data_IF_725744347710
#
_entry.id   IF_725744347710
#
_cell.length_a   1.000
_cell.length_b   1.000
_cell.length_c   1.000
_cell.angle_alpha   90.00
_cell.angle_beta   90.00
_cell.angle_gamma   90.00
#
_symmetry.space_group_name_H-M   'P 1'
#
loop_
_entity.id
_entity.type
_entity.pdbx_description
1 polymer ?
#
# COMPACT_ATOMS: atom_id res chain seq x y z
N UNK A 1 21.50 -12.92 -9.79
CA UNK A 1 21.43 -12.10 -8.74
C UNK A 1 22.91 -12.02 -7.89
N UNK A 2 23.60 -11.20 -8.56
CA UNK A 2 25.29 -10.80 -8.08
C UNK A 2 25.43 -10.85 -6.48
N UNK A 3 26.09 -11.46 -5.99
CA UNK A 3 26.52 -11.33 -4.32
C UNK A 3 26.46 -10.38 -3.65
N UNK A 4 27.10 -9.14 -4.26
CA UNK A 4 27.13 -8.37 -3.73
C UNK A 4 25.49 -7.23 -3.68
N UNK A 5 24.55 -7.88 -4.94
CA UNK A 5 23.52 -7.34 -4.60
C UNK A 5 22.38 -8.21 -3.82
N UNK A 6 22.88 -9.20 -3.41
CA UNK A 6 21.68 -9.90 -2.25
C UNK A 6 21.98 -9.58 -0.75
N UNK A 7 23.38 -9.18 -0.79
CA UNK A 7 23.70 -8.19 0.49
C UNK A 7 23.06 -7.39 0.52
N UNK A 8 22.82 -6.08 -0.54
CA UNK A 8 22.26 -4.64 -0.83
C UNK A 8 20.97 -5.26 -0.30
N UNK A 9 20.12 -6.20 -1.17
CA UNK A 9 18.91 -6.25 -0.87
C UNK A 9 18.29 -6.71 0.63
N UNK A 10 19.25 -7.83 1.22
CA UNK A 10 18.82 -8.17 2.17
C UNK A 10 18.65 -6.95 3.10
N UNK A 11 19.42 -6.39 3.62
CA UNK A 11 20.21 -5.07 4.49
C UNK A 11 19.08 -4.42 4.40
N UNK A 12 18.85 -4.11 2.84
CA UNK A 12 17.36 -2.76 2.21
C UNK A 12 16.29 -3.69 3.18
N UNK A 13 15.94 -5.24 3.03
CA UNK A 13 14.28 -5.33 3.09
C UNK A 13 14.46 -5.40 5.25
N UNK A 14 15.88 -5.56 5.32
CA UNK A 14 15.90 -5.99 6.68
C UNK A 14 15.36 -4.42 7.42
N UNK A 15 15.85 -3.40 6.98
CA UNK A 15 15.40 -1.58 7.62
C UNK A 15 13.83 -1.82 7.20
N UNK A 16 13.59 -2.23 6.00
CA UNK A 16 12.17 -1.89 6.02
C UNK A 16 11.56 -3.18 7.02
N UNK A 17 11.64 -4.25 7.09
CA UNK A 17 10.77 -4.81 8.55
C UNK A 17 11.10 -4.00 9.41
N UNK A 18 12.36 -3.73 10.11
CA UNK A 18 12.30 -3.36 11.02
C UNK A 18 11.53 -1.93 11.86
N UNK A 19 12.03 -1.01 10.33
CA UNK A 19 11.94 0.71 10.91
C UNK A 19 10.58 0.83 10.68
N UNK A 20 9.85 0.03 9.56
CA UNK A 20 8.25 0.65 9.38
C UNK A 20 7.71 0.88 10.46
N UNK A 21 7.60 -0.35 11.27
CA UNK A 21 6.76 -0.26 12.50
C UNK A 21 6.96 0.84 13.19
N UNK A 22 8.09 1.41 13.51
CA UNK A 22 8.42 2.20 14.58
C UNK A 22 8.40 3.94 13.59
N UNK A 23 8.60 3.81 12.73
CA UNK A 23 8.21 4.94 11.41
C UNK A 23 6.69 5.55 11.86
N UNK A 24 5.72 4.64 12.26
CA UNK A 24 4.29 4.14 11.85
C UNK A 24 3.58 5.87 12.07
N UNK A 25 4.19 6.11 13.82
CA UNK A 25 3.88 7.23 14.54
C UNK A 25 3.57 8.60 14.05
N UNK A 26 5.08 8.77 13.01
CA UNK A 26 5.62 10.29 12.44
C UNK A 26 4.74 10.16 10.93
N UNK A 27 4.46 9.07 10.64
CA UNK A 27 4.15 9.20 9.25
C UNK A 27 2.35 9.24 9.65
N UNK A 28 1.84 9.37 10.03
CA UNK A 28 0.30 8.94 10.90
C UNK A 28 -0.20 10.10 11.87
N UNK A 29 0.82 11.01 11.98
CA UNK A 29 0.40 12.08 12.88
C UNK A 29 1.35 13.51 12.68
N UNK A 30 0.72 14.64 12.88
CA UNK A 30 1.35 15.53 12.72
C UNK A 30 1.31 16.20 13.85
N UNK A 31 2.26 16.89 14.48
CA UNK A 31 2.59 17.84 15.82
C UNK A 31 1.77 16.80 16.65
N UNK A 32 1.89 15.57 16.85
CA UNK A 32 1.47 14.95 18.02
C UNK A 32 -0.04 14.66 17.71
N UNK A 33 -0.46 14.78 16.69
CA UNK A 33 -2.13 14.99 16.19
C UNK A 33 -2.20 13.83 15.49
N UNK A 34 -3.41 12.41 15.86
CA UNK A 34 -2.87 11.56 14.89
C UNK A 34 -4.15 11.74 13.59
N UNK A 35 -3.80 11.50 12.30
CA UNK A 35 -4.62 11.87 11.46
C UNK A 35 -5.89 10.76 11.52
N UNK A 36 -7.06 11.29 11.85
CA UNK A 36 -8.10 10.63 11.24
C UNK A 36 -7.64 9.59 9.99
N UNK A 37 -9.07 8.48 9.86
CA UNK A 37 -8.45 7.64 8.37
C UNK A 37 -9.35 8.41 6.90
N UNK A 38 -9.05 8.10 5.97
CA UNK A 38 -9.51 8.97 4.78
C UNK A 38 -10.68 7.93 4.73
N UNK A 39 -11.84 8.22 3.44
CA UNK A 39 -12.78 7.62 3.46
C UNK A 39 -11.99 5.93 2.31
N UNK A 40 -11.18 6.67 1.50
CA UNK A 40 -10.37 5.90 0.92
C UNK A 40 -9.65 4.84 1.07
N UNK A 41 -9.28 4.80 2.40
CA UNK A 41 -8.50 3.96 3.09
C UNK A 41 -9.90 2.72 3.95
N UNK A 42 -11.11 3.06 3.92
CA UNK A 42 -12.27 2.60 4.99
C UNK A 42 -12.92 1.36 3.62
N UNK A 43 -12.57 2.48 2.30
CA UNK A 43 -13.05 0.97 1.39
C UNK A 43 -11.75 -0.02 1.19
N UNK A 44 -10.66 0.61 1.14
CA UNK A 44 -9.47 -0.48 0.73
C UNK A 44 -9.40 -1.46 2.17
N UNK A 45 -10.39 -1.27 3.19
CA UNK A 45 -9.82 -2.09 5.09
C UNK A 45 -11.30 -3.01 4.16
N UNK A 46 -12.43 -2.67 3.21
CA UNK A 46 -13.24 -4.01 2.94
C UNK A 46 -12.39 -5.15 2.42
N UNK A 47 -11.44 -4.51 1.35
CA UNK A 47 -11.39 -6.17 0.73
C UNK A 47 -9.74 -6.32 1.50
N UNK A 48 -9.24 -5.96 2.47
CA UNK A 48 -8.23 -6.31 3.31
C UNK A 48 -8.76 -7.53 4.20
N UNK A 49 -9.59 -7.33 5.09
CA UNK A 49 -11.06 -8.45 5.65
C UNK A 49 -11.63 -9.16 5.11
N UNK A 50 -11.70 -9.00 3.89
CA UNK A 50 -12.13 -10.25 2.76
C UNK A 50 -11.45 -10.94 2.64
N UNK A 51 -10.25 -10.52 2.45
CA UNK A 51 -9.03 -11.72 2.19
C UNK A 51 -8.21 -12.50 3.41
N UNK A 52 -8.83 -11.60 4.90
CA UNK A 52 -8.11 -12.10 5.62
C UNK A 52 -9.26 -13.52 5.77
N UNK A 53 -10.54 -12.86 5.88
CA UNK A 53 -11.74 -14.28 5.84
C UNK A 53 -11.55 -15.02 5.05
N UNK A 54 -10.62 -15.19 4.11
CA UNK A 54 -10.68 -16.66 2.92
C UNK A 54 -10.92 -15.81 1.23
N UNK A 55 -11.60 -14.91 1.32
CA UNK A 55 -11.70 -14.25 -0.23
C UNK A 55 -11.05 -13.80 -0.69
N UNK A 56 -10.18 -14.83 -1.76
CA UNK A 56 -8.79 -14.19 -2.61
C UNK A 56 -8.95 -13.77 -3.77
N UNK A 57 -10.59 -13.30 -4.07
CA UNK A 57 -10.76 -12.44 -5.25
C UNK A 57 -10.04 -11.06 -5.58
N UNK A 58 -10.02 -10.40 -4.57
CA UNK A 58 -9.81 -9.13 -4.80
C UNK A 58 -8.47 -8.64 -3.58
N UNK A 59 -7.28 -8.97 -4.15
CA UNK A 59 -6.52 -8.54 -3.28
C UNK A 59 -5.01 -8.21 -4.11
N UNK A 60 -5.10 -7.92 -5.59
CA UNK A 60 -4.09 -6.84 -5.93
C UNK A 60 -4.98 -5.31 -6.51
N UNK A 61 -4.41 -4.64 -5.65
CA UNK A 61 -4.88 -3.21 -5.53
C UNK A 61 -3.92 -2.11 -6.01
N UNK A 62 -4.36 -1.47 -6.89
CA UNK A 62 -3.75 -0.50 -7.47
C UNK A 62 -4.26 1.09 -7.41
N UNK A 63 -3.15 2.06 -6.59
CA UNK A 63 -3.42 3.29 -6.23
C UNK A 63 -3.16 4.46 -6.87
N UNK A 64 -3.77 4.64 -8.12
CA UNK A 64 -2.65 5.95 -8.59
C UNK A 64 -3.12 7.12 -8.58
N UNK A 65 -2.53 8.01 -8.72
CA UNK A 65 -3.39 9.35 -8.13
C UNK A 65 -2.15 10.58 -8.44
N UNK A 66 -2.25 11.99 -8.10
CA UNK A 66 -0.93 12.92 -8.50
C UNK A 66 -0.13 12.45 -7.22
N UNK A 67 0.82 13.47 -7.30
CA UNK A 67 2.03 13.31 -6.03
C UNK A 67 1.27 14.27 -5.17
N UNK A 68 1.22 13.92 -3.86
CA UNK A 68 0.80 14.57 -2.50
C UNK A 68 -0.61 14.60 -2.34
N UNK A 69 -1.24 13.44 -3.30
CA UNK A 69 -2.80 13.48 -2.69
C UNK A 69 -2.59 12.41 -1.28
N UNK A 70 -1.43 11.76 -1.07
CA UNK A 70 -1.59 11.20 0.65
C UNK A 70 -2.07 9.23 0.11
N UNK A 71 -1.51 8.91 -1.14
CA UNK A 71 -0.92 7.47 -1.26
C UNK A 71 -0.58 7.10 -0.34
N UNK A 72 0.71 7.58 -0.15
CA UNK A 72 1.88 6.93 1.10
C UNK A 72 0.93 6.63 2.37
N UNK A 73 0.05 7.70 2.88
CA UNK A 73 -0.61 7.87 4.09
C UNK A 73 -1.25 6.95 4.00
N UNK A 74 -2.13 6.59 3.20
CA UNK A 74 -3.12 5.13 2.95
C UNK A 74 -2.10 4.25 3.18
N UNK A 75 -1.10 3.67 2.66
CA UNK A 75 -0.12 2.96 2.49
C UNK A 75 -0.03 2.55 4.77
N UNK A 76 0.21 3.47 4.80
CA UNK A 76 0.57 3.50 6.72
C UNK A 76 -0.51 3.74 7.21
N UNK A 77 -1.79 4.14 6.72
CA UNK A 77 -3.12 3.41 7.45
C UNK A 77 -3.12 2.00 7.33
N UNK A 78 -3.23 1.46 5.99
CA UNK A 78 -3.31 0.34 6.29
C UNK A 78 -2.63 -0.89 7.35
N UNK A 79 -0.81 -0.44 6.92
CA UNK A 79 -0.32 -0.58 7.94
C UNK A 79 -0.65 -1.41 9.27
N UNK A 80 -0.99 -0.06 9.86
CA UNK A 80 -1.47 0.41 11.15
C UNK A 80 -2.55 -0.67 11.44
N UNK A 81 -3.09 -0.90 10.90
CA UNK A 81 -4.34 -1.53 10.89
C UNK A 81 -4.34 -3.13 10.66
N UNK A 82 -3.28 -3.36 10.09
CA UNK A 82 -2.89 -4.63 9.84
C UNK A 82 -2.11 -5.03 10.85
N UNK A 83 -1.47 -4.39 11.86
CA UNK A 83 -0.69 -4.60 13.04
C UNK A 83 -1.09 -3.84 13.76
N UNK A 84 -2.05 -3.07 14.34
CA UNK A 84 -2.60 -2.88 15.40
C UNK A 84 -4.25 -3.42 15.90
N UNK A 85 -4.80 -3.95 15.02
CA UNK A 85 -6.21 -4.02 14.59
C UNK A 85 -6.67 -5.85 14.74
N UNK A 86 -5.45 -5.96 13.10
CA UNK A 86 -5.85 -7.54 12.95
C UNK A 86 -4.86 -8.44 13.85
N UNK A 87 -3.76 -7.74 14.32
CA UNK A 87 -2.65 -8.17 14.74
C UNK A 87 -2.05 -9.12 14.18
N UNK A 88 -2.11 -8.72 13.22
CA UNK A 88 -0.97 -9.57 11.64
C UNK A 88 0.54 -8.67 12.09
N UNK A 89 1.47 -9.72 12.34
CA UNK A 89 2.89 -9.56 12.49
C UNK A 89 3.23 -8.96 11.63
N UNK A 90 4.65 -8.34 11.97
CA UNK A 90 4.98 -6.94 11.15
C UNK A 90 6.33 -7.81 10.08
N UNK A 91 6.66 -9.09 10.51
CA UNK A 91 7.42 -9.73 9.35
C UNK A 91 6.57 -10.45 8.51
N UNK A 92 5.10 -10.07 8.40
CA UNK A 92 3.98 -10.52 7.18
C UNK A 92 3.75 -9.48 6.94
N UNK A 93 4.13 -8.03 6.55
CA UNK A 93 3.74 -6.76 6.18
C UNK A 93 5.14 -6.02 5.78
N UNK A 94 4.77 -6.14 4.26
CA UNK A 94 5.86 -5.41 4.11
C UNK A 94 5.69 -4.69 2.73
N UNK A 95 6.07 -3.42 3.85
CA UNK A 95 6.00 -1.78 3.45
C UNK A 95 7.76 -1.26 2.35
N UNK A 96 7.57 -0.91 1.08
CA UNK A 96 8.79 -0.18 0.62
C UNK A 96 8.28 0.78 -0.36
N UNK A 97 9.53 1.65 -0.69
CA UNK A 97 9.25 2.58 -1.84
C UNK A 97 10.48 2.13 -3.21
N UNK A 98 9.63 1.87 -4.09
CA UNK A 98 10.73 1.83 -5.36
C UNK A 98 11.63 2.87 -6.05
N UNK A 99 11.63 3.88 -5.51
CA UNK A 99 12.38 4.86 -5.54
C UNK A 99 13.24 4.30 -4.28
N UNK A 100 13.55 3.94 -3.84
CA UNK A 100 14.42 3.30 -2.96
C UNK A 100 14.99 2.02 -3.38
N UNK A 101 13.90 1.27 -3.36
CA UNK A 101 14.34 -0.02 -4.61
C UNK A 101 15.25 0.36 -5.64
N UNK A 102 14.90 0.76 -6.13
CA UNK A 102 15.86 1.93 -7.68
C UNK A 102 17.38 2.15 -7.35
N UNK A 103 17.75 2.00 -6.37
CA UNK A 103 19.02 2.84 -6.06
C UNK A 103 20.00 1.29 -6.21
N UNK A 104 19.46 -0.01 -5.74
CA UNK A 104 19.78 -1.13 -5.81
C UNK A 104 19.97 -2.04 -7.24
N UNK A 105 21.17 -1.68 -7.64
CA UNK A 105 21.14 -2.27 -9.27
C UNK A 105 20.47 -3.90 -9.59
N UNK A 106 20.06 -3.68 -10.56
CA UNK A 106 19.67 -5.23 -11.81
C UNK A 106 18.55 -5.50 -10.14
N UNK A 107 17.81 -4.64 -9.57
CA UNK A 107 16.77 -5.41 -8.62
C UNK A 107 15.40 -4.08 -9.11
N UNK A 108 14.01 -5.65 -9.13
CA UNK A 108 13.04 -4.92 -9.68
C UNK A 108 12.12 -5.40 -8.32
N UNK A 109 10.58 -5.20 -8.26
CA UNK A 109 9.61 -6.22 -7.41
C UNK A 109 9.56 -7.41 -7.34
N UNK A 110 9.61 -8.07 -8.42
CA UNK A 110 9.33 -9.51 -8.38
C UNK A 110 10.56 -9.61 -8.01
N UNK A 111 11.83 -9.60 -8.14
CA UNK A 111 12.71 -10.26 -7.61
C UNK A 111 13.33 -10.02 -6.27
N UNK A 112 12.94 -8.94 -5.87
CA UNK A 112 12.73 -8.48 -4.31
C UNK A 112 11.75 -9.42 -3.68
N UNK A 113 10.65 -9.80 -3.77
CA UNK A 113 9.62 -10.45 -3.36
C UNK A 113 10.14 -11.54 -3.12
N UNK A 114 10.67 -12.41 -4.35
CA UNK A 114 11.26 -13.87 -4.30
C UNK A 114 12.05 -13.80 -3.04
N UNK A 115 13.27 -13.18 -2.90
CA UNK A 115 14.36 -12.87 -1.88
C UNK A 115 13.35 -13.11 -0.85
N UNK A 116 12.21 -11.93 -0.36
CA UNK A 116 12.09 -11.85 1.13
C UNK A 116 11.24 -13.10 1.12
N UNK A 117 10.72 -13.50 0.15
CA UNK A 117 9.65 -15.37 0.88
C UNK A 117 11.05 -16.28 1.03
N UNK A 118 11.59 -16.61 0.07
CA UNK A 118 12.92 -17.28 0.43
C UNK A 118 13.62 -16.91 1.51
N UNK A 119 14.18 -15.92 2.19
CA UNK A 119 14.96 -15.35 2.98
C UNK A 119 14.38 -15.27 4.51
N UNK A 120 13.19 -14.40 4.49
CA UNK A 120 12.52 -14.34 5.79
C UNK A 120 11.56 -15.25 6.26
N UNK A 121 10.69 -16.12 5.12
CA UNK A 121 9.22 -16.62 5.20
C UNK A 121 9.94 -18.35 5.18
N UNK A 122 11.04 -18.74 4.37
CA UNK A 122 12.25 -19.97 4.14
C UNK A 122 10.97 -20.43 3.33
N UNK A 123 10.42 -20.07 2.13
CA UNK A 123 9.57 -20.25 1.53
C UNK A 123 9.28 -19.63 -0.15
N UNK A 124 8.20 -19.93 -0.68
CA UNK A 124 8.46 -19.66 -2.30
C UNK A 124 6.95 -18.88 -2.73
N UNK A 125 6.34 -18.70 -3.61
CA UNK A 125 5.10 -17.88 -4.17
C UNK A 125 4.39 -19.21 -3.65
N UNK A 126 4.78 -20.53 -4.57
CA UNK A 126 3.83 -21.59 -4.60
C UNK A 126 3.84 -22.07 -3.24
N UNK A 127 4.68 -22.11 -2.58
CA UNK A 127 4.68 -22.85 -0.74
C UNK A 127 4.63 -21.89 0.36
N UNK A 128 4.24 -20.82 -0.06
CA UNK A 128 3.58 -19.90 1.08
C UNK A 128 2.30 -20.19 1.58
N UNK A 129 2.29 -20.39 2.55
CA UNK A 129 0.72 -20.81 3.27
C UNK A 129 0.64 -19.96 4.55
N UNK A 130 1.67 -19.30 4.85
CA UNK A 130 0.57 -17.85 5.83
C UNK A 130 0.55 -16.38 4.82
N UNK A 131 -0.33 -15.84 5.11
CA UNK A 131 -0.80 -15.00 4.78
C UNK A 131 0.35 -13.46 4.42
N UNK A 132 0.50 -12.85 3.67
CA UNK A 132 1.21 -11.94 3.34
C UNK A 132 0.80 -10.38 2.91
N UNK A 133 0.96 -9.19 3.78
CA UNK A 133 0.70 -8.11 2.48
C UNK A 133 1.97 -7.14 2.05
N UNK A 134 2.05 -7.21 0.98
CA UNK A 134 2.97 -6.59 -0.10
C UNK A 134 1.95 -4.77 -0.30
N UNK A 135 2.57 -3.39 0.68
CA UNK A 135 2.16 -2.32 0.53
C UNK A 135 3.75 -1.47 -0.32
N UNK A 136 3.55 -1.46 -1.46
CA UNK A 136 4.63 -1.12 -2.39
C UNK A 136 4.14 0.28 -3.02
N UNK A 137 5.26 1.71 -2.76
CA UNK A 137 5.38 2.71 -2.92
C UNK A 137 6.13 3.35 -4.23
N UNK A 138 5.59 4.09 -4.74
CA UNK A 138 6.02 4.57 -6.21
C UNK A 138 6.53 3.97 -7.22
N UNK A 139 5.39 2.93 -7.84
CA UNK A 139 5.82 1.96 -8.23
C UNK A 139 6.46 1.85 -9.77
N UNK A 140 5.79 2.97 -10.35
CA UNK A 140 6.25 3.69 -11.35
C UNK A 140 7.56 3.94 -11.64
N UNK A 141 8.84 3.63 -10.54
CA UNK A 141 10.44 3.62 -11.04
C UNK A 141 10.86 2.21 -11.43
N UNK A 142 9.71 0.96 -10.88
CA UNK A 142 9.89 -0.33 -11.64
C UNK A 142 8.96 -0.56 -12.65
N UNK A 143 10.00 -0.79 -14.04
CA UNK A 143 8.87 -0.34 -15.44
C UNK A 143 7.88 -2.11 -15.46
N UNK A 144 8.47 -2.98 -14.53
CA UNK A 144 7.56 -4.05 -15.12
C UNK A 144 7.43 -4.50 -14.14
N UNK A 145 6.40 -3.06 -13.04
CA UNK A 145 5.62 -3.33 -12.06
C UNK A 145 4.25 -4.05 -12.05
N UNK A 146 3.54 -3.89 -13.32
CA UNK A 146 2.03 -4.76 -13.06
C UNK A 146 2.31 -5.90 -13.26
N UNK A 147 3.36 -6.27 -14.09
CA UNK A 147 3.55 -8.00 -14.56
C UNK A 147 3.96 -8.50 -13.49
N UNK A 148 5.08 -8.07 -12.64
CA UNK A 148 5.10 -8.10 -11.09
C UNK A 148 4.39 -8.60 -10.08
N UNK A 149 3.47 -7.89 -9.90
CA UNK A 149 2.19 -7.88 -9.12
C UNK A 149 1.54 -8.67 -9.69
N UNK A 150 0.99 -9.00 -11.27
CA UNK A 150 0.10 -10.12 -11.32
C UNK A 150 0.61 -11.44 -11.11
N UNK A 151 1.92 -11.60 -11.26
CA UNK A 151 2.73 -12.51 -11.55
C UNK A 151 3.06 -13.25 -9.73
N UNK A 152 3.13 -12.23 -9.05
CA UNK A 152 2.93 -12.65 -7.45
C UNK A 152 2.10 -12.85 -7.02
N UNK A 153 0.53 -12.48 -7.57
CA UNK A 153 -0.79 -12.53 -7.15
C UNK A 153 -1.20 -13.92 -7.41
N UNK A 154 -1.13 -14.18 -8.95
CA UNK A 154 -1.05 -14.92 -9.61
C UNK A 154 -0.96 -16.45 -9.10
N UNK A 155 0.77 -16.30 -8.71
CA UNK A 155 1.06 -17.68 -8.69
C UNK A 155 0.72 -17.54 -6.94
N UNK A 156 0.86 -16.79 -6.23
CA UNK A 156 0.51 -17.42 -4.61
C UNK A 156 -1.37 -16.80 -4.08
N UNK A 157 -1.79 -17.57 -3.65
CA UNK A 157 -3.46 -17.28 -3.15
C UNK A 157 -3.33 -16.31 -1.70
N UNK A 158 -1.64 -16.32 -0.94
CA UNK A 158 -1.67 -16.21 0.31
C UNK A 158 -1.08 -14.45 0.28
N UNK A 159 -0.89 -14.03 -0.76
CA UNK A 159 -0.48 -12.79 -0.93
C UNK A 159 -1.30 -11.79 -1.16
N UNK A 160 -1.89 -10.61 -0.28
CA UNK A 160 -2.76 -9.35 -1.00
C UNK A 160 -1.52 -8.01 -1.06
N UNK A 161 -1.61 -7.50 -2.33
CA UNK A 161 -0.59 -6.56 -2.67
C UNK A 161 -1.46 -5.11 -2.73
N UNK A 162 -1.04 -4.16 -2.69
CA UNK A 162 -1.27 -2.58 -2.81
C UNK A 162 -0.37 -2.08 -3.41
N UNK A 163 -0.32 -1.77 -4.57
CA UNK A 163 0.78 -0.58 -4.85
C UNK A 163 0.15 0.85 -5.44
N UNK A 164 1.09 1.62 -5.00
CA UNK A 164 1.11 3.14 -5.34
C UNK A 164 1.60 3.43 -6.73
N UNK A 165 1.33 5.08 -7.42
CA UNK A 165 2.31 5.30 -8.29
C UNK A 165 1.67 6.86 -8.87
N UNK A 166 2.55 7.49 -9.97
CA UNK A 166 2.13 8.54 -9.95
C UNK A 166 0.83 7.96 -11.46
N UNK A 167 -0.18 9.28 -11.09
CA UNK A 167 -1.33 9.25 -12.86
C UNK A 167 -0.89 9.05 -13.67
N UNK A 168 0.45 8.91 -13.85
CA UNK A 168 1.03 8.00 -15.43
C UNK A 168 1.19 6.85 -15.18
N UNK A 169 1.07 6.40 -14.10
CA UNK A 169 1.47 4.95 -14.26
C UNK A 169 -0.51 4.26 -14.72
N UNK A 170 -1.06 5.21 -15.24
CA UNK A 170 -2.38 4.47 -16.05
C UNK A 170 -2.34 4.60 -17.35
N UNK A 171 -1.04 4.78 -17.84
CA UNK A 171 -0.88 4.46 -19.43
C UNK A 171 0.25 3.65 -19.47
N UNK A 172 1.05 2.72 -18.47
CA UNK A 172 2.15 2.31 -18.93
C UNK A 172 1.46 0.22 -18.14
N UNK A 173 0.56 0.03 -17.37
CA UNK A 173 0.29 -1.38 -17.34
C UNK A 173 0.26 -2.65 -18.56
N UNK A 174 0.67 -2.94 -18.21
CA UNK A 174 0.03 -4.65 -18.94
C UNK A 174 -1.11 -4.76 -19.15
N UNK A 175 -1.70 -4.74 -20.67
CA UNK A 175 -3.41 -5.51 -20.86
C UNK A 175 -3.74 -6.32 -19.61
N UNK A 176 -2.79 -7.85 -19.86
CA UNK A 176 -2.97 -9.09 -18.93
C UNK A 176 -2.98 -8.30 -17.26
N UNK A 177 -1.97 -7.91 -16.86
CA UNK A 177 -2.58 -7.23 -15.52
C UNK A 177 -3.72 -6.41 -15.29
N UNK A 178 -4.19 -5.25 -16.33
CA UNK A 178 -5.19 -5.13 -15.96
C UNK A 178 -6.79 -5.78 -15.67
N UNK A 179 -6.70 -6.91 -16.11
CA UNK A 179 -7.91 -7.83 -15.47
C UNK A 179 -7.70 -8.19 -14.08
N UNK A 180 -6.61 -8.46 -13.44
CA UNK A 180 -6.35 -9.40 -12.84
C UNK A 180 -6.35 -7.55 -11.67
N UNK A 181 -6.34 -6.62 -11.59
CA UNK A 181 -5.78 -5.56 -10.55
C UNK A 181 -6.88 -4.76 -10.76
N UNK A 182 -7.55 -4.44 -9.31
CA UNK A 182 -8.33 -3.09 -9.11
C UNK A 182 -8.12 -1.91 -9.00
N UNK A 183 -8.33 -1.20 -9.90
CA UNK A 183 -7.69 0.40 -9.68
C UNK A 183 -8.39 1.63 -8.70
N UNK A 184 -7.85 2.14 -8.41
CA UNK A 184 -8.89 2.11 -7.31
C UNK A 184 -8.00 4.14 -7.05
N UNK A 185 -8.31 4.95 -7.92
CA UNK A 185 -8.00 6.17 -8.11
C UNK A 185 -7.51 7.37 -6.81
N UNK A 186 -6.92 7.48 -6.55
CA UNK A 186 -6.11 8.47 -5.39
C UNK A 186 -7.12 9.98 -5.20
N UNK A 187 -7.91 10.59 -5.29
CA UNK A 187 -8.06 11.88 -5.31
C UNK A 187 -7.61 13.11 -4.90
N UNK A 188 -6.99 14.19 -5.04
CA UNK A 188 -6.95 15.25 -3.51
C UNK A 188 -8.18 15.73 -2.74
N UNK A 189 -8.06 15.61 -1.49
CA UNK A 189 -9.05 16.10 -0.71
C UNK A 189 -9.91 17.01 -1.53
N UNK A 190 -11.31 16.75 -0.89
CA UNK A 190 -12.26 17.85 -1.06
C UNK A 190 -12.21 18.77 0.65
N UNK A 191 -12.95 19.95 0.14
CA UNK A 191 -12.88 20.77 1.62
C UNK A 191 -13.97 19.76 3.09
N UNK A 192 -14.35 19.21 2.27
CA UNK A 192 -15.15 18.34 3.47
C UNK A 192 -14.56 17.26 3.87
N UNK A 193 -13.54 16.64 3.15
CA UNK A 193 -13.01 15.71 3.60
C UNK A 193 -11.59 15.84 4.34
N UNK A 194 -11.18 16.86 4.31
CA UNK A 194 -10.20 17.40 4.80
C UNK A 194 -10.58 18.25 6.19
N UNK A 195 -11.78 18.61 6.44
CA UNK A 195 -12.16 19.36 7.69
C UNK A 195 -12.26 17.84 8.01
N UNK A 196 -13.25 16.55 7.84
CA UNK A 196 -13.12 15.65 8.26
C UNK A 196 -12.00 15.12 8.66
N UNK A 197 -10.51 14.90 8.31
CA UNK A 197 -9.44 14.89 8.62
C UNK A 197 -9.11 15.50 9.44
N UNK A 198 -9.51 16.37 9.53
CA UNK A 198 -8.26 17.69 10.27
C UNK A 198 -9.25 17.76 11.50
N UNK A 199 -10.19 18.07 11.66
CA UNK A 199 -11.62 17.75 12.94
C UNK A 199 -11.74 17.05 13.57
N UNK A 200 -12.05 15.62 12.95
CA UNK A 200 -12.52 14.63 12.91
C UNK A 200 -14.61 15.42 12.64
N UNK A 201 -14.30 16.31 12.25
CA UNK A 201 -15.90 16.65 11.95
C UNK A 201 -16.96 15.83 11.23
N UNK A 202 -17.90 15.24 11.98
CA UNK A 202 -19.15 14.31 11.18
C UNK A 202 -19.94 15.03 10.57
N UNK A 203 -20.34 16.20 10.91
CA UNK A 203 -21.04 17.11 10.35
C UNK A 203 -21.42 17.08 8.40
N UNK A 204 -22.80 16.74 8.26
CA UNK A 204 -23.09 16.99 6.29
C UNK A 204 -23.08 18.12 6.34
N UNK A 205 -21.56 19.08 5.75
CA UNK A 205 -21.02 20.36 5.80
C UNK A 205 -22.35 20.89 4.55
N UNK A 206 -22.38 20.47 3.68
CA UNK A 206 -23.55 20.61 2.77
C UNK A 206 -24.72 21.44 3.87
N UNK A 207 -25.60 20.93 4.52
CA UNK A 207 -26.53 21.37 5.25
C UNK A 207 -26.49 22.96 5.83
N UNK A 208 -25.25 22.49 6.88
CA UNK A 208 -25.15 23.71 7.56
C UNK A 208 -24.63 25.04 6.83
N UNK A 209 -23.90 24.60 5.61
CA UNK A 209 -23.58 25.72 4.57
C UNK A 209 -24.37 26.50 3.56
N UNK A 210 -25.65 25.24 3.65
CA UNK A 210 -26.77 25.50 3.07
C UNK A 210 -27.18 26.55 4.02
N UNK A 211 -27.78 26.20 5.38
CA UNK A 211 -28.57 26.84 6.58
C UNK A 211 -27.56 28.38 6.13
N UNK A 212 -26.40 28.34 6.62
CA UNK A 212 -25.53 29.71 6.68
C UNK A 212 -25.25 30.78 5.78
N UNK A 213 -25.68 29.91 4.36
CA UNK A 213 -25.88 31.31 3.17
C UNK A 213 -27.25 31.45 2.60
N UNK A 214 -28.18 30.95 3.31
CA UNK A 214 -29.88 30.66 2.74
C UNK A 214 -30.76 31.33 3.81
N UNK A 215 -30.38 31.01 4.75
CA UNK A 215 -31.15 31.16 6.35
C UNK A 215 -30.42 32.29 7.63
N UNK A 216 -29.42 32.90 7.36
CA UNK A 216 -28.85 33.62 7.94
C UNK A 216 -29.11 35.61 7.53
#
# INVERSE_FOLDING_TARGET
MNPDNEDSIHDFLQSQITDTPLSLNNELSNRGVKFNHRDDFEEIRTFIDEFIDGNNVNRYIVLPGLRGVGKTTILFQVYDYLLNQKNIRHEQILYFSCEELNKIEDCDIYDTIKYYLKTFHNSSLQTLDEKLFLLIDESHFDKDWSLSGKIITDKSKNIFAIITGSSAINLEYNAEAARRMIRYPITPLNYSQHLKLKYNYHTDISNDLIDLLFNG
#
